data_IF_034445877915
#
_entry.id   IF_034445877915
#
_cell.length_a   1.000
_cell.length_b   1.000
_cell.length_c   1.000
_cell.angle_alpha   90.00
_cell.angle_beta   90.00
_cell.angle_gamma   90.00
#
_symmetry.space_group_name_H-M   'P 1'
#
loop_
_entity.id
_entity.type
_entity.pdbx_description
1 polymer ?
#
# COMPACT_ATOMS: atom_id res chain seq x y z
N UNK A 1 22.27 26.50 2.18
CA UNK A 1 21.25 26.37 2.06
C UNK A 1 20.26 25.75 3.06
N UNK A 2 19.92 26.05 4.15
CA UNK A 2 19.37 24.99 5.37
C UNK A 2 17.91 25.66 4.62
N UNK A 3 17.42 24.29 4.83
CA UNK A 3 15.70 24.46 4.73
C UNK A 3 14.79 24.34 6.28
N UNK A 4 14.96 25.49 6.95
CA UNK A 4 14.08 25.97 8.29
C UNK A 4 13.13 25.77 7.98
N UNK A 5 12.25 24.96 7.19
CA UNK A 5 11.04 25.03 6.72
C UNK A 5 9.42 25.13 8.15
N UNK A 6 10.21 24.64 9.51
CA UNK A 6 9.22 23.97 10.41
C UNK A 6 9.82 23.59 11.41
N UNK A 7 9.25 24.71 12.24
CA UNK A 7 10.29 24.85 13.66
C UNK A 7 10.21 23.37 14.86
N UNK A 8 11.43 23.01 15.24
CA UNK A 8 12.06 23.34 16.42
C UNK A 8 11.24 22.00 17.20
N UNK A 9 10.49 21.51 17.17
CA UNK A 9 10.38 20.54 18.25
C UNK A 9 9.71 19.17 17.27
N UNK A 10 10.15 18.84 15.74
CA UNK A 10 9.86 17.60 14.97
C UNK A 10 8.36 16.69 15.11
N UNK A 11 7.80 17.53 15.44
CA UNK A 11 6.11 16.88 15.31
C UNK A 11 5.06 18.19 14.74
N UNK A 12 5.84 19.32 13.88
CA UNK A 12 5.01 20.08 13.01
C UNK A 12 3.89 19.57 12.16
N UNK A 13 3.19 20.33 11.77
CA UNK A 13 2.44 19.83 10.43
C UNK A 13 3.27 19.08 9.20
N UNK A 14 4.43 19.57 8.69
CA UNK A 14 5.09 18.57 7.66
C UNK A 14 5.46 17.33 8.27
N UNK A 15 5.79 16.99 9.83
CA UNK A 15 6.05 15.55 10.08
C UNK A 15 4.79 14.81 9.76
N UNK A 16 3.26 15.45 10.08
CA UNK A 16 2.11 14.41 9.72
C UNK A 16 2.22 14.31 8.06
N UNK A 17 2.21 15.45 7.30
CA UNK A 17 2.32 15.01 5.84
C UNK A 17 3.66 14.38 5.49
N UNK A 18 4.47 14.23 6.26
CA UNK A 18 5.51 13.23 5.60
C UNK A 18 4.79 11.73 5.94
N UNK A 19 4.38 11.63 7.10
CA UNK A 19 3.65 10.34 7.36
C UNK A 19 2.58 10.19 6.51
N UNK A 20 1.86 10.87 6.28
CA UNK A 20 0.60 10.65 5.02
C UNK A 20 1.60 10.52 3.66
N UNK A 21 2.24 11.06 3.37
CA UNK A 21 3.00 11.16 1.89
C UNK A 21 3.38 9.50 1.60
N UNK A 22 4.12 9.09 3.02
CA UNK A 22 4.49 7.77 3.15
C UNK A 22 3.47 6.51 3.39
N UNK A 23 2.57 6.66 3.85
CA UNK A 23 1.56 5.73 4.10
C UNK A 23 0.90 5.55 2.76
N UNK A 24 0.68 6.78 2.12
CA UNK A 24 0.32 6.67 0.63
C UNK A 24 1.03 5.86 -0.74
N UNK A 25 2.60 6.24 -0.43
CA UNK A 25 3.41 5.69 -1.30
C UNK A 25 3.12 3.90 -0.97
N UNK A 26 3.05 3.51 -0.09
CA UNK A 26 3.07 2.15 0.68
C UNK A 26 1.60 1.31 0.57
N UNK A 27 0.73 2.18 0.51
CA UNK A 27 -0.96 1.66 0.45
C UNK A 27 -1.13 1.67 -1.39
N UNK A 28 -0.29 2.73 -1.87
CA UNK A 28 -0.94 2.79 -3.53
C UNK A 28 -0.72 1.22 -4.34
N UNK A 29 0.64 1.12 -4.19
CA UNK A 29 0.91 -0.11 -5.01
C UNK A 29 0.40 -1.16 -4.46
N UNK A 30 0.10 -1.74 -2.81
CA UNK A 30 -0.71 -2.82 -2.84
C UNK A 30 -2.37 -2.21 -3.22
N UNK A 31 -2.80 -1.30 -2.75
CA UNK A 31 -3.92 -1.13 -3.57
C UNK A 31 -4.15 -1.60 -4.97
N UNK A 32 -2.91 -1.09 -5.56
CA UNK A 32 -3.33 -1.78 -7.35
C UNK A 32 -3.19 -2.69 -7.51
N UNK A 33 -2.34 -3.64 -6.54
CA UNK A 33 -2.42 -5.56 -6.81
C UNK A 33 -3.70 -5.83 -6.45
N UNK A 34 -4.66 -5.67 -5.27
CA UNK A 34 -5.47 -6.18 -4.93
C UNK A 34 -6.36 -5.83 -6.06
N UNK A 35 -6.51 -4.64 -6.53
CA UNK A 35 -7.57 -4.68 -7.86
C UNK A 35 -7.51 -5.31 -9.09
N UNK A 36 -6.23 -5.42 -9.15
CA UNK A 36 -5.86 -6.64 -10.35
C UNK A 36 -6.11 -8.21 -10.26
N UNK A 37 -6.50 -8.57 -8.77
CA UNK A 37 -6.67 -9.77 -8.51
C UNK A 37 -8.71 -9.80 -8.19
N UNK A 38 -9.16 -8.97 -8.50
CA UNK A 38 -10.79 -8.82 -7.67
C UNK A 38 -10.77 -8.25 -6.33
N UNK A 39 -9.95 -7.97 -5.74
CA UNK A 39 -10.36 -7.22 -3.94
C UNK A 39 -9.94 -5.90 -3.65
N UNK A 40 -11.30 -5.87 -2.57
CA UNK A 40 -11.54 -4.15 -2.56
C UNK A 40 -9.76 -3.57 -2.06
N UNK A 41 -9.25 -2.67 -2.39
CA UNK A 41 -8.38 -2.37 -1.97
C UNK A 41 -7.66 -1.44 -1.01
N UNK A 42 -9.02 -1.24 -0.11
CA UNK A 42 -9.41 -0.92 1.50
C UNK A 42 -8.21 -2.38 2.14
N UNK A 43 -8.57 -3.09 1.56
CA UNK A 43 -7.49 -4.34 2.46
C UNK A 43 -5.74 -4.25 2.37
N UNK A 44 -5.21 -2.98 1.94
CA UNK A 44 -4.01 -2.63 1.40
C UNK A 44 -3.93 -2.00 3.27
N UNK A 45 -4.85 -1.63 4.03
CA UNK A 45 -4.44 -1.10 5.36
C UNK A 45 -4.25 -2.04 6.20
N UNK A 46 -4.38 -3.34 6.08
CA UNK A 46 -4.20 -4.58 7.07
C UNK A 46 -2.43 -4.35 6.74
N UNK A 47 -1.67 -4.03 5.63
CA UNK A 47 -0.43 -3.62 6.28
C UNK A 47 0.17 -3.03 7.35
N UNK A 48 -0.60 -2.27 7.74
CA UNK A 48 -0.03 -1.01 8.42
C UNK A 48 -0.27 -1.84 10.15
N UNK A 49 -0.99 -3.13 10.24
CA UNK A 49 -1.44 -3.76 11.38
C UNK A 49 -0.14 -5.24 11.22
N UNK A 50 0.57 -5.75 12.10
CA UNK A 50 1.57 -6.91 11.93
C UNK A 50 0.70 -8.49 11.64
N UNK A 51 -0.49 -8.39 12.77
CA UNK A 51 -1.14 -9.50 12.39
C UNK A 51 -2.37 -9.44 11.68
N UNK A 52 -3.19 -8.31 11.15
CA UNK A 52 -3.81 -8.36 9.94
C UNK A 52 -2.94 -8.73 8.95
N UNK A 53 -1.81 -7.75 8.51
CA UNK A 53 -0.91 -8.33 7.33
C UNK A 53 -0.92 -9.88 7.32
N UNK A 54 -0.68 -10.32 8.35
CA UNK A 54 -0.45 -11.91 8.36
C UNK A 54 -1.84 -13.20 7.74
N UNK A 55 -2.57 -11.99 8.39
CA UNK A 55 -4.19 -12.57 7.50
C UNK A 55 -3.89 -12.60 5.73
N UNK A 56 -3.76 -11.09 5.71
CA UNK A 56 -4.08 -10.40 4.27
C UNK A 56 -2.98 -11.35 3.20
N UNK A 57 -1.57 -11.80 4.04
CA UNK A 57 -0.84 -12.52 3.11
C UNK A 57 -1.28 -14.04 3.17
N UNK A 58 -1.63 -14.74 4.07
CA UNK A 58 -2.58 -15.99 4.05
C UNK A 58 -3.56 -15.90 3.17
N UNK A 59 -4.72 -15.09 3.15
CA UNK A 59 -5.64 -14.69 1.92
C UNK A 59 -5.10 -14.39 0.54
N UNK A 60 -4.26 -14.01 0.40
CA UNK A 60 -3.64 -13.64 -1.06
C UNK A 60 -3.12 -14.58 -1.60
N UNK A 61 -2.18 -15.56 -0.34
CA UNK A 61 -1.79 -16.89 -0.61
C UNK A 61 -3.13 -18.19 -1.58
N UNK A 62 -4.05 -17.83 -1.05
CA UNK A 62 -5.01 -18.24 -1.65
C UNK A 62 -6.15 -17.94 -2.74
N UNK A 63 -5.89 -16.89 -3.25
CA UNK A 63 -6.13 -16.23 -4.50
C UNK A 63 -5.33 -16.64 -5.76
N UNK A 64 -6.30 -17.02 -6.54
CA UNK A 64 -5.95 -17.21 -8.08
C UNK A 64 -5.35 -15.87 -8.59
N UNK A 65 -4.12 -16.17 -9.30
CA UNK A 65 -3.49 -14.87 -9.28
C UNK A 65 -3.92 -14.73 -11.02
N UNK A 66 -4.62 -13.19 -11.80
CA UNK A 66 -4.59 -12.91 -13.06
C UNK A 66 -3.79 -13.65 -13.92
N UNK A 67 -4.22 -14.79 -14.75
CA UNK A 67 -3.44 -15.46 -15.85
C UNK A 67 -2.97 -13.89 -16.74
N UNK A 68 -1.66 -13.74 -17.25
CA UNK A 68 -1.66 -13.02 -18.33
C UNK A 68 -2.08 -13.98 -19.25
N UNK A 69 -2.62 -13.33 -20.09
CA UNK A 69 -3.60 -13.96 -21.32
C UNK A 69 -3.00 -15.01 -22.42
N UNK A 70 -3.59 -15.81 -22.39
CA UNK A 70 -3.76 -17.13 -23.07
C UNK A 70 -3.31 -16.19 -24.46
N UNK A 71 -2.44 -15.96 -24.99
CA UNK A 71 -2.29 -15.48 -26.58
C UNK A 71 -3.17 -17.14 -27.33
N UNK A 72 -3.93 -16.79 -27.74
CA UNK A 72 -4.51 -17.69 -28.63
C UNK A 72 -3.79 -17.63 -29.77
N UNK A 73 -2.89 -18.55 -30.79
CA UNK A 73 -2.17 -18.80 -31.74
C UNK A 73 -3.38 -19.11 -32.52
N UNK A 74 -3.95 -18.50 -33.05
CA UNK A 74 -5.24 -18.36 -34.13
C UNK A 74 -4.38 -19.07 -35.84
#
# INVERSE_FOLDING_TARGET
MMVHGFDMAGYGLAHWITFAVMAVVLLYPIGRILMRIGLSPFWAILVLVPFFNLIGLWVLAFVEWPRQGSGRPG
#
